data_IF_629351121591
#
_entry.id   IF_629351121591
#
_cell.length_a   1.000
_cell.length_b   1.000
_cell.length_c   1.000
_cell.angle_alpha   90.00
_cell.angle_beta   90.00
_cell.angle_gamma   90.00
#
_symmetry.space_group_name_H-M   'P 1'
#
loop_
_entity.id
_entity.type
_entity.pdbx_description
1 polymer ?
#
# COMPACT_ATOMS: atom_id res chain seq x y z
N UNK A 1 1.55 -26.50 -13.34
CA UNK A 1 2.55 -26.72 -13.04
C UNK A 1 3.37 -25.84 -12.37
N UNK A 2 4.57 -25.98 -12.29
CA UNK A 2 5.40 -24.97 -10.44
C UNK A 2 5.08 -24.11 -11.39
N UNK A 3 4.99 -23.28 -12.32
CA UNK A 3 5.04 -21.81 -13.26
C UNK A 3 4.19 -21.30 -12.17
N UNK A 4 2.32 -22.22 -12.73
CA UNK A 4 1.18 -21.44 -12.17
C UNK A 4 1.25 -21.43 -10.72
N UNK A 5 1.89 -22.14 -9.84
CA UNK A 5 1.86 -22.47 -8.31
C UNK A 5 2.62 -20.71 -8.02
N UNK A 6 3.58 -21.04 -8.23
CA UNK A 6 4.47 -19.95 -8.72
C UNK A 6 4.12 -18.39 -8.62
N UNK A 7 3.57 -18.18 -9.93
CA UNK A 7 2.83 -17.07 -10.33
C UNK A 7 1.39 -16.70 -9.35
N UNK A 8 0.98 -17.99 -9.03
CA UNK A 8 -0.27 -17.54 -7.85
C UNK A 8 0.05 -17.29 -6.20
N UNK A 9 1.22 -18.18 -6.15
CA UNK A 9 2.00 -17.42 -4.92
C UNK A 9 2.19 -16.53 -4.90
N UNK A 10 2.78 -15.85 -5.99
CA UNK A 10 3.18 -13.99 -6.17
C UNK A 10 1.95 -13.69 -5.85
N UNK A 11 1.12 -13.81 -6.55
CA UNK A 11 -0.35 -12.93 -6.50
C UNK A 11 -0.87 -12.85 -5.43
N UNK A 12 -1.02 -13.81 -4.54
CA UNK A 12 -1.49 -13.48 -3.10
C UNK A 12 -0.16 -12.62 -2.51
N UNK A 13 0.47 -13.01 -2.52
CA UNK A 13 1.93 -12.16 -1.62
C UNK A 13 1.39 -10.78 -1.89
N UNK A 14 0.99 -10.73 -3.37
CA UNK A 14 0.69 -8.75 -3.48
C UNK A 14 -0.42 -8.09 -3.17
N UNK A 15 -1.30 -9.28 -3.37
CA UNK A 15 -2.58 -8.96 -2.79
C UNK A 15 -2.59 -8.67 -1.13
N UNK A 16 -1.92 -9.64 -0.37
CA UNK A 16 -2.06 -9.19 1.09
C UNK A 16 -1.17 -7.97 1.19
N UNK A 17 0.19 -7.46 0.41
CA UNK A 17 1.10 -6.27 0.47
C UNK A 17 0.27 -5.61 0.59
N UNK A 18 -0.80 -5.32 -0.56
CA UNK A 18 -1.75 -4.17 -0.55
C UNK A 18 -2.69 -3.74 0.33
N UNK A 19 -3.11 -5.36 0.56
CA UNK A 19 -4.30 -4.79 1.84
C UNK A 19 -3.37 -4.80 3.24
N UNK A 20 -2.30 -5.25 3.29
CA UNK A 20 -1.65 -4.24 4.43
C UNK A 20 -1.30 -2.58 4.68
N UNK A 21 -0.99 -2.59 3.17
CA UNK A 21 -0.36 -1.00 2.86
C UNK A 21 -2.04 -0.15 3.19
N UNK A 22 -3.15 -0.81 2.40
CA UNK A 22 -4.13 0.30 2.57
C UNK A 22 -4.57 0.37 4.15
N UNK A 23 -4.06 -0.44 5.13
CA UNK A 23 -4.63 -0.40 6.63
C UNK A 23 -3.77 0.61 7.30
N UNK A 24 -2.28 0.56 6.66
CA UNK A 24 -1.40 1.64 7.09
C UNK A 24 -1.78 3.21 6.51
N UNK A 25 -1.90 2.90 5.41
CA UNK A 25 -2.27 5.07 5.01
C UNK A 25 -3.48 4.63 5.91
N UNK A 26 -4.91 3.83 5.90
CA UNK A 26 -5.82 4.09 6.58
C UNK A 26 -5.19 4.73 8.06
N UNK A 27 -4.47 4.14 8.82
CA UNK A 27 -3.82 4.70 10.46
C UNK A 27 -3.08 6.21 10.35
N UNK A 28 -2.42 5.87 8.75
CA UNK A 28 -1.67 7.53 8.74
C UNK A 28 -2.68 8.65 8.60
N UNK A 29 -3.42 8.30 7.69
CA UNK A 29 -4.77 9.48 7.72
C UNK A 29 -5.18 10.15 9.22
N UNK A 30 -5.73 9.06 9.63
CA UNK A 30 -6.25 9.14 11.04
C UNK A 30 -5.11 9.76 11.62
N UNK A 31 -3.70 9.72 11.78
CA UNK A 31 -2.72 10.19 12.78
C UNK A 31 -2.66 11.71 12.06
N UNK A 32 -2.63 11.70 11.09
CA UNK A 32 -2.35 13.56 10.24
C UNK A 32 -3.63 14.24 10.57
N UNK A 33 -5.28 13.51 10.66
CA UNK A 33 -6.15 14.29 10.85
C UNK A 33 -6.20 14.66 12.31
N UNK A 34 -6.37 13.69 13.01
CA UNK A 34 -5.69 14.09 14.85
C UNK A 34 -4.66 14.91 15.08
N UNK A 35 -3.44 14.87 14.46
CA UNK A 35 -1.98 15.85 14.53
C UNK A 35 -2.58 17.38 14.29
N UNK A 36 -3.61 17.36 12.99
CA UNK A 36 -4.16 18.76 12.63
C UNK A 36 -4.52 18.99 13.47
N UNK A 37 -5.53 18.63 14.05
CA UNK A 37 -6.70 18.73 15.54
C UNK A 37 -5.90 19.37 16.24
N UNK A 38 -5.00 18.66 16.79
CA UNK A 38 -4.28 19.00 17.99
C UNK A 38 -3.45 20.55 17.66
N UNK A 39 -2.90 21.09 16.51
CA UNK A 39 -2.41 22.52 16.47
C UNK A 39 -3.24 23.09 15.81
N UNK A 40 -4.20 22.61 15.40
CA UNK A 40 -5.32 23.97 15.83
C UNK A 40 -5.82 24.03 16.93
N UNK A 41 -6.45 23.34 17.56
CA UNK A 41 -6.64 23.50 18.64
C UNK A 41 -5.72 23.64 20.02
N UNK A 42 -5.16 23.18 20.02
CA UNK A 42 -3.89 23.15 21.51
C UNK A 42 -2.47 23.80 20.78
N UNK A 43 -2.03 24.10 22.04
CA UNK A 43 -0.49 24.80 22.00
C UNK A 43 0.78 22.94 21.99
N UNK A 44 0.17 21.78 22.20
CA UNK A 44 0.84 20.66 22.00
C UNK A 44 1.55 20.24 21.36
N UNK A 45 1.06 20.95 20.06
CA UNK A 45 1.72 20.42 18.78
C UNK A 45 2.48 21.56 18.01
N UNK A 46 3.50 21.11 17.06
CA UNK A 46 4.45 21.86 16.89
C UNK A 46 3.97 21.72 15.04
N UNK A 47 4.04 22.73 14.05
CA UNK A 47 4.15 22.59 12.59
C UNK A 47 4.82 21.52 11.95
N UNK A 48 6.10 21.52 12.96
CA UNK A 48 6.74 20.37 12.49
C UNK A 48 6.18 18.87 12.32
N UNK A 49 5.07 18.84 13.87
CA UNK A 49 4.52 17.36 13.54
C UNK A 49 3.38 17.05 12.47
N UNK A 50 3.16 18.33 12.16
CA UNK A 50 2.00 18.01 11.00
C UNK A 50 2.41 17.73 9.79
N UNK A 51 3.34 18.23 9.69
CA UNK A 51 4.55 17.95 8.85
C UNK A 51 5.38 16.95 7.95
N UNK A 52 5.68 16.11 9.66
CA UNK A 52 5.88 15.37 9.79
C UNK A 52 5.03 13.94 9.75
N UNK A 53 3.76 14.28 9.95
CA UNK A 53 2.54 13.09 9.69
C UNK A 53 2.12 12.96 8.08
N UNK A 54 2.18 14.47 7.58
CA UNK A 54 1.88 14.90 6.05
C UNK A 54 2.90 13.58 5.14
N UNK A 55 4.50 13.66 5.55
CA UNK A 55 5.31 13.32 4.33
C UNK A 55 5.07 11.84 4.84
N UNK A 56 4.73 11.21 5.95
CA UNK A 56 4.84 10.07 6.25
C UNK A 56 3.13 9.32 5.55
N UNK A 57 2.22 10.22 5.48
CA UNK A 57 1.27 9.43 4.46
C UNK A 57 1.36 9.58 2.91
N UNK A 58 2.16 10.89 2.80
CA UNK A 58 2.58 10.75 1.67
C UNK A 58 3.46 9.25 0.92
N UNK A 59 4.50 9.32 1.71
CA UNK A 59 4.97 8.13 1.62
C UNK A 59 4.54 6.78 1.30
N UNK A 60 3.49 6.68 2.55
CA UNK A 60 2.50 5.42 2.58
C UNK A 60 1.74 5.29 1.20
N UNK A 61 1.15 6.45 0.76
CA UNK A 61 0.12 6.16 -0.31
C UNK A 61 1.33 6.06 -1.33
N UNK A 62 2.73 6.78 -1.83
CA UNK A 62 2.81 6.66 -2.71
C UNK A 62 3.36 4.41 -3.36
N UNK A 63 3.78 4.39 -1.54
CA UNK A 63 4.09 2.80 -1.75
C UNK A 63 2.60 1.72 -2.16
N UNK A 64 1.55 2.47 -1.33
CA UNK A 64 0.20 1.68 -1.67
C UNK A 64 0.30 1.76 -3.48
N UNK A 65 0.50 3.34 -4.31
CA UNK A 65 0.18 3.11 -5.52
C UNK A 65 1.53 1.64 -6.20
N UNK A 66 2.80 1.36 -6.04
CA UNK A 66 3.71 0.67 -6.07
C UNK A 66 3.04 -0.97 -5.96
N UNK A 67 2.78 -1.09 -4.36
CA UNK A 67 1.38 -2.01 -4.15
C UNK A 67 0.33 -2.50 -5.09
N UNK A 68 0.01 -1.78 -5.82
CA UNK A 68 -0.97 -2.03 -6.57
C UNK A 68 -0.48 -2.18 -8.15
N UNK A 69 0.39 -1.54 -8.46
CA UNK A 69 1.47 -1.86 -9.47
C UNK A 69 1.96 -3.55 -9.61
N UNK A 70 2.32 -3.63 -8.47
CA UNK A 70 2.68 -5.07 -8.26
C UNK A 70 2.06 -5.93 -8.47
N UNK A 71 0.71 -6.09 -7.80
CA UNK A 71 -0.58 -6.84 -8.00
C UNK A 71 -1.01 -7.03 -9.40
N UNK A 72 -1.46 -5.78 -9.76
CA UNK A 72 -1.81 -6.05 -11.76
C UNK A 72 -0.62 -6.79 -12.16
N UNK A 73 0.76 -6.32 -12.27
CA UNK A 73 1.93 -7.07 -12.46
C UNK A 73 1.95 -8.59 -12.59
N UNK A 74 1.58 -9.04 -11.30
CA UNK A 74 1.10 -10.29 -10.67
C UNK A 74 0.32 -11.22 -11.28
N UNK A 75 -0.80 -10.29 -11.35
CA UNK A 75 -2.27 -10.96 -12.06
C UNK A 75 -2.02 -11.04 -13.55
N UNK A 76 -0.80 -10.53 -14.39
CA UNK A 76 -0.29 -10.43 -15.89
C UNK A 76 0.13 -11.60 -15.83
N UNK A 77 1.31 -11.86 -14.76
CA UNK A 77 2.23 -12.80 -14.80
C UNK A 77 1.93 -14.26 -14.80
N UNK A 78 0.36 -14.31 -13.77
CA UNK A 78 -0.38 -15.34 -13.42
C UNK A 78 -1.46 -15.86 -15.15
N UNK A 79 -1.90 -14.60 -15.52
CA UNK A 79 -2.27 -15.07 -16.85
C UNK A 79 -1.79 -15.41 -18.07
N UNK A 80 -0.41 -15.21 -17.80
CA UNK A 80 0.88 -15.54 -19.21
C UNK A 80 0.93 -16.98 -18.33
N UNK A 81 0.83 -17.81 -17.28
CA UNK A 81 1.42 -18.37 -16.89
C UNK A 81 0.20 -19.82 -17.25
N UNK A 82 -0.75 -19.41 -17.31
CA UNK A 82 -1.71 -19.95 -17.29
C UNK A 82 -2.26 -20.21 -18.79
N UNK A 83 -2.55 -19.20 -19.34
CA UNK A 83 -2.09 -19.09 -20.98
C UNK A 83 -1.40 -19.75 -21.43
N UNK A 84 -0.11 -19.82 -20.90
CA UNK A 84 1.11 -20.67 -21.39
C UNK A 84 1.05 -22.40 -21.41
N UNK A 85 0.28 -22.50 -20.28
CA UNK A 85 -0.11 -23.59 -19.71
C UNK A 85 -1.18 -24.72 -21.14
N UNK A 86 -2.34 -23.58 -21.67
CA UNK A 86 -3.19 -23.91 -22.57
C UNK A 86 -2.67 -23.89 -23.65
N UNK A 87 -1.40 -23.33 -24.08
CA UNK A 87 -1.02 -23.60 -25.60
C UNK A 87 0.12 -24.46 -25.25
#
# INVERSE_FOLDING_TARGET
GQEVSNALNSYHVAEQQQAHREQEVQLLTDALEKTQFLFQHTNNTSYLSVLTAQQSLLSAQLSLINDKYAKVQAAINLYQALGGASF
#
